data_IF_859490238320
#
_entry.id   IF_859490238320
#
_cell.length_a   1.000
_cell.length_b   1.000
_cell.length_c   1.000
_cell.angle_alpha   90.00
_cell.angle_beta   90.00
_cell.angle_gamma   90.00
#
_symmetry.space_group_name_H-M   'P 1'
#
loop_
_entity.id
_entity.type
_entity.pdbx_description
1 polymer ?
#
# COMPACT_ATOMS: atom_id res chain seq x y z
N UNK A 1 14.20 8.43 5.03
CA UNK A 1 12.76 8.65 4.44
C UNK A 1 11.76 8.48 5.45
N UNK A 2 10.14 8.69 4.99
CA UNK A 2 9.25 8.69 7.00
C UNK A 2 8.57 7.67 6.32
N UNK A 3 8.39 6.71 7.63
CA UNK A 3 7.73 5.69 7.56
C UNK A 3 6.48 5.80 8.65
N UNK A 4 5.20 5.14 8.72
CA UNK A 4 4.39 5.07 9.22
C UNK A 4 4.36 2.99 9.55
N UNK A 5 4.27 2.63 11.14
CA UNK A 5 4.15 2.05 11.64
C UNK A 5 2.76 1.58 12.05
N UNK A 6 1.39 1.19 11.70
CA UNK A 6 0.21 0.97 12.25
C UNK A 6 -0.59 -0.13 12.73
N UNK A 7 -0.57 0.05 14.15
CA UNK A 7 -0.86 -0.56 15.21
C UNK A 7 -2.51 -0.55 15.39
N UNK A 8 -3.84 -1.51 15.14
CA UNK A 8 -4.67 -1.98 16.01
C UNK A 8 -4.20 -2.09 17.33
N UNK A 9 -5.44 -1.41 17.86
CA UNK A 9 -5.38 -1.20 19.87
C UNK A 9 -6.26 -1.92 19.96
N UNK A 10 -6.12 -2.81 20.73
CA UNK A 10 -6.75 -3.38 21.97
C UNK A 10 -7.65 -2.35 23.02
N UNK A 11 -8.78 -2.27 22.92
CA UNK A 11 -8.87 -0.83 23.74
C UNK A 11 -9.94 -1.28 24.87
N UNK A 12 -10.09 -1.07 25.96
CA UNK A 12 -10.51 -1.17 27.54
C UNK A 12 -11.52 -0.25 27.00
N UNK A 13 -12.85 -0.42 27.56
CA UNK A 13 -13.98 0.90 27.79
C UNK A 13 -13.76 2.28 27.78
N UNK A 14 -12.56 2.13 28.53
CA UNK A 14 -12.43 3.67 29.01
C UNK A 14 -11.02 4.72 28.19
N UNK A 15 -9.91 4.02 27.60
CA UNK A 15 -9.47 4.71 26.79
C UNK A 15 -10.27 4.63 25.21
N UNK A 16 -11.77 3.68 24.67
CA UNK A 16 -12.35 4.21 24.07
C UNK A 16 -12.58 5.10 23.80
N UNK A 17 -13.53 5.48 25.05
CA UNK A 17 -14.43 6.87 25.06
C UNK A 17 -13.68 8.00 25.12
N UNK A 18 -12.39 7.85 25.79
CA UNK A 18 -10.90 8.82 25.27
C UNK A 18 -11.06 9.31 23.64
N UNK A 19 -10.40 8.61 23.13
CA UNK A 19 -10.08 8.37 21.52
C UNK A 19 -11.54 8.48 20.73
N UNK A 20 -13.01 8.26 21.25
CA UNK A 20 -14.06 8.71 20.24
C UNK A 20 -14.32 10.22 20.78
N UNK A 21 -13.89 10.72 21.83
CA UNK A 21 -13.53 12.08 22.35
C UNK A 21 -13.44 12.84 21.71
N UNK A 22 -12.08 12.88 21.38
CA UNK A 22 -10.43 13.20 21.06
C UNK A 22 -11.15 13.16 19.50
N UNK A 23 -11.43 12.37 18.56
CA UNK A 23 -11.09 12.02 17.61
C UNK A 23 -12.88 12.78 16.81
N UNK A 24 -13.57 13.27 17.55
CA UNK A 24 -15.13 13.83 17.43
C UNK A 24 -14.21 15.41 17.66
N UNK A 25 -13.86 15.79 18.51
CA UNK A 25 -13.40 17.21 18.86
C UNK A 25 -12.51 17.89 17.59
N UNK A 26 -11.58 16.91 16.94
CA UNK A 26 -10.90 16.93 15.98
C UNK A 26 -11.36 16.90 14.31
N UNK A 27 -12.41 16.39 14.86
CA UNK A 27 -13.71 16.53 13.18
C UNK A 27 -14.22 17.93 13.38
N UNK A 28 -14.75 18.34 15.06
CA UNK A 28 -15.20 19.65 14.87
C UNK A 28 -14.23 20.70 14.30
N UNK A 29 -12.96 20.75 14.77
CA UNK A 29 -11.54 21.30 15.05
C UNK A 29 -11.95 21.80 13.34
N UNK A 30 -11.54 20.24 12.61
CA UNK A 30 -10.98 20.69 11.15
C UNK A 30 -11.93 21.26 10.14
N UNK A 31 -13.43 21.13 10.64
CA UNK A 31 -14.67 21.65 9.87
C UNK A 31 -14.92 23.16 10.60
N UNK A 32 -14.65 23.92 11.46
CA UNK A 32 -14.23 25.04 11.81
C UNK A 32 -13.02 25.39 10.88
N UNK A 33 -12.10 25.20 10.94
CA UNK A 33 -10.75 25.80 9.91
C UNK A 33 -10.75 25.52 8.59
N UNK A 34 -11.97 24.79 8.06
CA UNK A 34 -12.69 24.56 6.74
C UNK A 34 -13.25 25.57 6.89
N UNK A 35 -14.14 25.74 7.42
CA UNK A 35 -15.12 27.17 7.32
C UNK A 35 -14.27 28.44 6.87
N UNK A 36 -13.70 28.41 7.99
CA UNK A 36 -12.74 29.64 8.33
C UNK A 36 -12.01 29.58 6.84
N UNK A 37 -11.37 28.91 6.42
CA UNK A 37 -10.59 29.07 4.96
C UNK A 37 -11.23 29.28 3.90
N UNK A 38 -12.36 28.63 3.79
CA UNK A 38 -13.56 28.43 2.43
C UNK A 38 -13.96 30.43 2.58
N UNK A 39 -14.40 30.65 3.96
CA UNK A 39 -15.27 32.17 3.65
C UNK A 39 -14.29 32.75 3.43
N UNK A 40 -12.66 33.08 4.03
CA UNK A 40 -11.92 33.61 3.38
C UNK A 40 -11.76 33.65 1.65
N UNK A 41 -11.34 32.13 1.25
CA UNK A 41 -10.79 32.16 -0.51
C UNK A 41 -12.10 32.86 -0.73
N UNK A 42 -13.19 32.40 -0.45
CA UNK A 42 -14.65 32.68 -1.69
C UNK A 42 -14.32 34.22 -1.27
N UNK A 43 -14.73 34.87 -0.25
CA UNK A 43 -14.81 36.69 -0.26
C UNK A 43 -13.26 37.17 -0.53
N UNK A 44 -12.43 37.11 -0.23
CA UNK A 44 -11.17 37.74 -0.95
C UNK A 44 -10.38 37.21 -1.16
N UNK A 45 -10.49 35.70 -2.12
CA UNK A 45 -9.10 35.31 -2.55
C UNK A 45 -8.33 35.47 -1.80
N UNK A 46 -7.92 34.90 -0.80
CA UNK A 46 -6.49 35.30 -0.02
C UNK A 46 -6.35 33.71 0.49
N UNK A 47 -5.29 33.33 0.53
CA UNK A 47 -5.02 32.12 1.53
C UNK A 47 -4.64 32.37 2.81
N UNK A 48 -5.29 31.37 3.45
CA UNK A 48 -4.48 30.90 4.93
C UNK A 48 -2.91 30.79 5.13
N UNK A 49 -2.17 31.56 5.45
CA UNK A 49 -1.48 31.13 6.40
C UNK A 49 -1.45 29.82 7.03
N UNK A 50 0.06 29.03 7.21
CA UNK A 50 0.27 28.24 8.31
C UNK A 50 -0.05 28.37 9.65
N UNK A 51 -0.20 29.39 9.85
CA UNK A 51 -0.45 29.75 11.01
C UNK A 51 -1.72 30.56 11.60
N UNK A 52 -2.44 31.02 10.48
CA UNK A 52 -3.37 32.26 10.94
C UNK A 52 -4.43 31.34 11.51
N UNK A 53 -5.18 29.80 11.02
CA UNK A 53 -6.32 29.46 11.64
C UNK A 53 -5.64 28.87 13.09
N UNK A 54 -4.46 28.64 13.43
CA UNK A 54 -4.23 28.83 14.68
C UNK A 54 -4.02 29.85 16.06
N UNK A 55 -4.04 30.91 15.41
CA UNK A 55 -4.13 32.33 16.04
C UNK A 55 -5.54 33.04 16.20
N UNK A 56 -6.58 32.40 15.23
CA UNK A 56 -8.24 32.40 14.92
C UNK A 56 -8.88 31.55 16.37
N UNK A 57 -8.03 30.32 16.35
CA UNK A 57 -8.94 29.15 17.12
C UNK A 57 -8.65 29.07 18.38
N UNK A 58 -7.32 29.46 18.78
CA UNK A 58 -6.46 29.31 19.97
C UNK A 58 -7.66 29.53 21.21
N UNK A 59 -8.98 30.15 21.03
CA UNK A 59 -10.03 30.39 22.02
C UNK A 59 -11.01 29.08 21.69
N UNK A 60 -11.01 28.90 20.34
CA UNK A 60 -12.26 27.52 20.66
C UNK A 60 -11.91 26.65 21.35
N UNK A 61 -13.09 26.33 22.06
CA UNK A 61 -13.46 25.17 22.93
C UNK A 61 -13.08 23.69 22.19
N UNK A 62 -13.26 23.72 21.26
CA UNK A 62 -12.76 22.39 20.02
C UNK A 62 -11.20 22.36 20.04
N UNK A 63 -9.96 23.27 20.33
CA UNK A 63 -9.09 23.64 20.42
C UNK A 63 -8.51 23.74 21.75
N UNK A 64 -9.28 23.77 22.80
CA UNK A 64 -8.58 24.07 23.91
C UNK A 64 -8.93 22.64 24.45
N UNK A 65 -10.19 21.53 24.35
CA UNK A 65 -10.23 20.48 24.73
C UNK A 65 -9.19 19.31 24.16
N UNK A 66 -8.39 19.57 23.10
CA UNK A 66 -7.38 19.17 22.33
C UNK A 66 -5.95 19.69 23.36
N UNK A 67 -4.72 19.13 23.51
CA UNK A 67 -3.49 19.34 23.58
C UNK A 67 -3.19 20.65 22.61
N UNK A 68 -2.65 21.96 23.01
CA UNK A 68 -2.35 22.84 22.08
C UNK A 68 -1.28 22.10 20.81
N UNK A 69 -0.47 21.28 21.10
CA UNK A 69 0.28 20.82 19.95
C UNK A 69 -0.73 19.78 18.82
N UNK A 70 -1.33 19.14 19.28
CA UNK A 70 -2.48 18.43 18.87
C UNK A 70 -3.30 19.19 17.54
N UNK A 71 -3.68 20.23 18.77
CA UNK A 71 -5.18 21.02 17.99
C UNK A 71 -4.53 21.92 16.47
N UNK A 72 -3.45 22.08 16.49
CA UNK A 72 -2.44 22.94 16.03
C UNK A 72 -1.87 22.28 14.34
N UNK A 73 -1.92 20.65 14.63
CA UNK A 73 -1.56 20.28 14.19
C UNK A 73 -2.75 19.86 12.89
N UNK A 74 -3.67 19.32 13.70
CA UNK A 74 -4.90 19.65 12.93
C UNK A 74 -5.52 20.81 12.04
N UNK A 75 -5.08 21.88 12.23
CA UNK A 75 -5.38 23.24 11.49
C UNK A 75 -4.17 23.42 10.94
N UNK A 76 -3.32 22.59 10.99
CA UNK A 76 -1.97 22.99 9.80
C UNK A 76 -2.41 21.94 8.65
N UNK A 77 -2.74 20.98 8.93
CA UNK A 77 -3.02 19.72 7.89
C UNK A 77 -4.31 20.68 7.16
N UNK A 78 -5.36 21.43 7.77
CA UNK A 78 -6.35 22.41 6.60
C UNK A 78 -5.88 23.31 6.09
N UNK A 79 -4.59 23.87 6.63
CA UNK A 79 -4.21 24.91 5.72
C UNK A 79 -3.01 24.26 4.77
N UNK A 80 -2.70 22.94 4.98
CA UNK A 80 -1.71 22.57 4.01
C UNK A 80 -2.51 21.88 2.79
N UNK A 81 -3.75 21.16 3.32
CA UNK A 81 -5.40 20.90 2.21
C UNK A 81 -5.46 21.78 1.15
N UNK A 82 -5.63 23.26 1.69
CA UNK A 82 -5.93 24.55 0.51
C UNK A 82 -4.95 25.01 -0.17
N UNK A 83 -3.69 25.13 0.19
CA UNK A 83 -2.63 25.48 -0.39
C UNK A 83 -2.00 24.27 -1.47
N UNK A 84 -2.65 22.89 -1.44
CA UNK A 84 -2.11 21.94 -2.44
C UNK A 84 -3.49 22.48 -3.44
N UNK A 85 -4.73 22.57 -2.99
CA UNK A 85 -5.95 22.83 -3.75
C UNK A 85 -5.43 24.06 -5.00
N UNK A 86 -4.91 24.92 -4.17
CA UNK A 86 -4.66 26.23 -5.19
C UNK A 86 -3.68 26.12 -5.97
N UNK A 87 -2.82 24.93 -5.86
CA UNK A 87 -1.60 24.59 -6.50
C UNK A 87 -1.80 23.65 -7.41
N UNK A 88 -2.83 23.04 -7.33
CA UNK A 88 -3.57 21.88 -8.34
C UNK A 88 -4.81 22.85 -9.27
N UNK A 89 -5.33 23.67 -8.67
CA UNK A 89 -6.07 24.67 -9.51
C UNK A 89 -5.23 25.54 -10.30
N UNK A 90 -4.26 25.89 -10.41
CA UNK A 90 -3.46 26.87 -11.11
C UNK A 90 -2.85 26.26 -11.93
N UNK A 91 -2.38 24.64 -11.73
CA UNK A 91 -1.87 23.54 -13.17
C UNK A 91 -3.00 23.57 -14.06
N UNK A 92 -4.87 22.90 -13.33
CA UNK A 92 -6.01 22.75 -13.68
C UNK A 92 -6.25 24.21 -14.73
N UNK A 93 -6.29 24.98 -14.28
CA UNK A 93 -6.63 26.67 -15.37
C UNK A 93 -5.24 26.74 -16.66
N UNK A 94 -4.26 25.93 -16.46
CA UNK A 94 -2.96 25.65 -17.62
C UNK A 94 -3.17 24.47 -18.41
N UNK A 95 -4.59 23.73 -17.98
CA UNK A 95 -4.62 22.43 -18.79
C UNK A 95 -3.54 21.18 -18.48
N UNK A 96 -3.20 21.38 -17.79
CA UNK A 96 -1.72 20.49 -17.22
C UNK A 96 -2.64 19.05 -16.25
N UNK A 97 -3.68 18.98 -16.10
CA UNK A 97 -4.65 18.24 -15.27
C UNK A 97 -5.75 17.96 -16.04
N UNK A 98 -5.70 16.64 -16.32
CA UNK A 98 -7.35 15.74 -16.38
C UNK A 98 -8.67 16.45 -15.72
N UNK A 99 -8.45 16.55 -14.84
CA UNK A 99 -9.24 16.50 -13.42
C UNK A 99 -9.45 17.86 -12.95
N UNK A 100 -10.32 18.52 -12.85
CA UNK A 100 -10.58 19.50 -12.15
C UNK A 100 -10.37 19.39 -10.43
N UNK A 101 -9.37 19.79 -9.90
CA UNK A 101 -9.49 19.99 -8.22
C UNK A 101 -10.77 20.84 -7.59
N UNK A 102 -11.17 20.37 -6.48
CA UNK A 102 -12.17 20.68 -5.60
C UNK A 102 -11.92 21.53 -4.49
N UNK A 103 -12.06 22.57 -3.79
CA UNK A 103 -11.79 23.57 -2.32
C UNK A 103 -12.30 22.35 -1.43
N UNK A 104 -11.53 21.86 -0.70
CA UNK A 104 -11.81 21.11 0.49
C UNK A 104 -13.23 21.23 0.90
N UNK A 105 -13.80 20.02 1.25
CA UNK A 105 -15.46 19.99 1.94
C UNK A 105 -15.30 19.75 3.01
N UNK A 106 -16.69 20.36 3.85
CA UNK A 106 -16.97 19.67 5.16
C UNK A 106 -17.32 18.21 5.88
N UNK A 107 -16.20 17.42 6.21
CA UNK A 107 -16.41 16.54 7.00
C UNK A 107 -17.79 16.52 7.28
N UNK A 108 -18.40 15.38 6.64
CA UNK A 108 -20.34 15.04 6.43
C UNK A 108 -20.43 14.59 8.16
N UNK A 109 -21.58 15.10 8.61
CA UNK A 109 -22.00 14.55 10.20
C UNK A 109 -21.47 13.36 10.99
N UNK A 110 -20.94 13.49 12.43
CA UNK A 110 -20.82 12.77 13.38
C UNK A 110 -19.85 11.82 12.85
N UNK A 111 -18.60 12.46 12.57
CA UNK A 111 -17.71 11.81 12.22
C UNK A 111 -16.07 11.75 13.00
N UNK A 112 -15.54 10.84 13.51
CA UNK A 112 -14.45 10.68 14.00
C UNK A 112 -12.56 10.96 13.01
N UNK A 113 -12.27 11.35 13.43
CA UNK A 113 -10.96 12.52 12.81
C UNK A 113 -9.54 11.74 13.23
N UNK A 114 -9.07 12.28 12.56
CA UNK A 114 -7.51 11.64 12.77
C UNK A 114 -6.65 12.55 13.59
N UNK A 115 -6.10 12.64 14.75
CA UNK A 115 -5.99 13.11 15.92
C UNK A 115 -4.41 13.16 15.75
N UNK A 116 -3.21 14.24 15.47
CA UNK A 116 -1.73 14.07 15.45
C UNK A 116 -0.96 14.67 16.55
N UNK A 117 0.25 14.17 16.87
CA UNK A 117 0.79 14.37 18.07
C UNK A 117 2.11 14.50 17.87
N UNK A 118 2.84 15.40 17.28
CA UNK A 118 4.65 15.85 17.02
C UNK A 118 5.08 15.44 18.45
N UNK A 119 6.30 14.86 18.16
CA UNK A 119 7.48 14.00 18.97
C UNK A 119 6.99 15.23 20.43
N UNK A 120 7.49 16.13 20.60
CA UNK A 120 7.66 17.36 21.36
C UNK A 120 6.57 17.04 22.36
N UNK A 121 5.68 16.48 22.04
CA UNK A 121 4.05 16.34 23.09
C UNK A 121 3.90 15.10 23.64
N UNK A 122 4.98 14.50 23.52
CA UNK A 122 4.69 12.95 23.70
C UNK A 122 5.66 12.82 25.04
N UNK A 123 5.82 12.02 26.12
CA UNK A 123 6.66 11.46 27.07
C UNK A 123 6.73 9.89 26.90
N UNK A 124 7.80 9.83 27.39
CA UNK A 124 7.88 8.33 27.76
C UNK A 124 7.59 8.21 29.23
N UNK A 125 7.25 7.17 30.10
CA UNK A 125 6.87 7.26 31.14
C UNK A 125 6.24 5.52 31.18
N UNK A 126 7.18 4.90 32.30
CA UNK A 126 6.49 3.53 32.78
C UNK A 126 6.35 2.94 31.30
N UNK A 127 7.26 2.62 30.70
CA UNK A 127 7.55 1.90 29.40
C UNK A 127 6.37 2.25 28.34
N UNK A 128 5.45 3.08 28.88
CA UNK A 128 4.47 3.69 27.86
C UNK A 128 4.84 5.16 27.28
N UNK A 129 3.53 5.42 26.03
CA UNK A 129 3.90 6.82 25.78
C UNK A 129 2.88 7.49 26.03
N UNK A 130 3.17 8.61 26.93
CA UNK A 130 1.63 9.51 27.55
C UNK A 130 1.43 10.78 26.54
N UNK A 131 0.57 10.80 26.38
CA UNK A 131 -0.18 11.86 25.17
C UNK A 131 -1.01 12.56 26.14
N UNK A 132 -0.92 13.89 25.74
CA UNK A 132 -1.66 14.97 26.37
C UNK A 132 -2.58 15.23 26.00
N UNK A 133 -3.86 15.31 27.18
CA UNK A 133 -5.35 16.32 26.69
C UNK A 133 -5.04 18.17 27.14
N UNK A 134 -6.37 18.26 26.42
CA UNK A 134 -6.21 19.53 26.47
C UNK A 134 -6.74 20.07 28.15
N UNK A 135 -6.22 21.62 28.57
CA UNK A 135 -6.95 21.72 29.80
C UNK A 135 -8.12 22.02 30.44
N UNK A 136 -8.98 22.15 29.21
CA UNK A 136 -10.83 21.84 29.67
C UNK A 136 -10.73 20.56 29.69
N UNK A 137 -9.88 19.55 29.29
CA UNK A 137 -10.32 18.22 29.89
C UNK A 137 -9.93 17.49 31.22
N UNK A 138 -8.97 18.15 31.57
CA UNK A 138 -8.50 18.51 32.92
C UNK A 138 -9.73 18.88 33.61
N UNK A 139 -9.97 20.14 33.79
CA UNK A 139 -10.92 21.04 34.44
C UNK A 139 -12.31 19.75 34.22
N UNK A 140 -12.85 19.38 33.35
CA UNK A 140 -13.89 18.66 33.67
C UNK A 140 -13.62 17.00 34.05
N UNK A 141 -12.99 16.32 33.69
CA UNK A 141 -12.84 15.25 33.92
C UNK A 141 -11.54 14.88 35.15
N UNK A 142 -11.04 15.82 35.25
CA UNK A 142 -9.31 15.48 36.17
C UNK A 142 -8.69 14.88 35.39
N UNK A 143 -8.53 14.28 34.22
CA UNK A 143 -7.79 13.79 33.46
C UNK A 143 -6.60 14.94 32.27
N UNK A 144 -5.64 14.52 32.89
CA UNK A 144 -4.86 15.75 32.09
C UNK A 144 -3.90 14.72 30.83
N UNK A 145 -4.10 13.53 30.48
CA UNK A 145 -3.31 12.66 29.74
C UNK A 145 -3.80 11.16 29.78
N UNK A 146 -3.67 10.12 28.94
CA UNK A 146 -3.75 8.91 28.15
C UNK A 146 -2.62 8.18 28.21
N UNK A 147 -2.39 7.02 28.63
CA UNK A 147 -1.21 5.99 28.26
C UNK A 147 -1.65 5.10 26.82
N UNK A 148 -0.63 4.85 26.00
CA UNK A 148 -0.59 3.73 24.93
C UNK A 148 0.56 3.22 24.96
N UNK A 149 0.14 1.11 24.68
CA UNK A 149 1.43 0.73 24.73
C UNK A 149 2.63 1.24 23.64
N UNK A 150 3.92 0.37 23.88
CA UNK A 150 5.23 0.84 22.88
C UNK A 150 4.69 -0.42 22.41
N UNK A 151 5.73 -0.19 21.12
CA UNK A 151 5.93 -1.15 20.24
C UNK A 151 7.46 -1.81 20.52
N UNK A 152 7.85 -3.06 20.50
CA UNK A 152 9.07 -4.10 20.96
C UNK A 152 9.99 -4.06 20.04
N UNK A 153 9.39 -3.25 18.61
CA UNK A 153 10.55 -2.98 17.23
C UNK A 153 10.67 -1.86 16.74
N UNK A 154 10.22 -0.59 17.37
CA UNK A 154 10.38 0.52 17.40
C UNK A 154 10.77 1.15 18.75
N UNK A 155 11.95 2.05 18.77
CA UNK A 155 12.29 3.05 20.00
C UNK A 155 11.53 4.18 20.10
N UNK A 156 11.56 4.73 21.01
CA UNK A 156 10.67 6.16 21.65
C UNK A 156 11.16 7.33 20.71
N UNK A 157 12.54 7.33 20.93
CA UNK A 157 13.57 8.34 20.16
C UNK A 157 13.17 8.85 18.86
N UNK A 158 12.79 6.99 17.87
CA UNK A 158 12.55 6.91 16.66
C UNK A 158 11.67 8.32 16.11
N UNK A 159 10.46 7.74 17.12
CA UNK A 159 9.04 8.89 17.00
C UNK A 159 9.06 10.36 16.56
N UNK A 160 8.57 10.56 15.19
CA UNK A 160 9.03 12.04 14.97
C UNK A 160 7.26 11.86 15.17
N UNK A 161 6.22 11.63 15.37
CA UNK A 161 5.02 11.98 15.14
C UNK A 161 3.81 10.29 15.55
N UNK A 162 2.86 10.77 16.26
CA UNK A 162 1.84 9.46 16.45
C UNK A 162 0.57 10.34 16.21
N UNK A 163 -0.22 9.62 15.39
CA UNK A 163 -1.28 10.07 14.87
C UNK A 163 -2.47 8.61 15.59
N UNK A 164 -3.88 9.05 15.75
CA UNK A 164 -5.12 8.41 16.67
C UNK A 164 -5.62 8.06 15.48
N UNK A 165 -5.98 7.14 14.50
CA UNK A 165 -6.70 7.26 13.12
C UNK A 165 -8.03 6.46 13.50
N UNK A 166 -9.35 6.80 13.70
CA UNK A 166 -10.52 6.13 13.79
C UNK A 166 -10.75 5.48 12.39
N UNK A 167 -11.23 4.36 12.53
CA UNK A 167 -11.52 3.55 11.10
C UNK A 167 -12.29 2.67 11.19
N UNK A 168 -13.32 2.60 10.79
CA UNK A 168 -14.58 1.24 10.76
C UNK A 168 -15.05 1.10 12.49
N UNK A 169 -14.93 1.93 13.15
CA UNK A 169 -14.97 1.57 14.60
C UNK A 169 -14.31 1.34 15.26
N UNK A 170 -12.66 0.84 14.67
CA UNK A 170 -11.64 0.18 15.10
C UNK A 170 -10.86 1.95 15.10
N UNK A 171 -9.77 1.80 16.02
CA UNK A 171 -8.94 3.03 16.11
C UNK A 171 -7.42 2.22 16.21
N UNK A 172 -6.56 2.98 15.49
CA UNK A 172 -5.25 2.43 15.26
C UNK A 172 -4.37 3.22 15.54
N UNK A 173 -3.04 3.23 15.88
CA UNK A 173 -2.02 4.17 16.27
C UNK A 173 -1.03 4.28 15.08
N UNK A 174 -0.63 4.86 14.87
CA UNK A 174 -0.11 5.14 13.47
C UNK A 174 1.31 5.90 14.10
N UNK A 175 2.66 5.02 14.33
CA UNK A 175 3.90 5.78 14.67
C UNK A 175 5.02 6.33 13.65
N UNK A 176 4.56 7.51 12.89
CA UNK A 176 5.52 8.02 11.75
C UNK A 176 6.67 8.16 12.48
N UNK A 177 7.77 7.64 12.06
CA UNK A 177 9.09 7.54 12.62
C UNK A 177 10.44 7.85 10.85
N UNK A 178 11.52 8.20 11.19
CA UNK A 178 12.56 7.97 10.24
C UNK A 178 13.10 6.99 10.34
N UNK A 179 12.87 6.16 9.03
CA UNK A 179 14.01 5.26 8.80
C UNK A 179 14.97 6.07 7.49
N UNK A 180 16.28 4.93 7.76
CA UNK A 180 17.18 5.22 7.09
C UNK A 180 17.10 4.32 5.90
N UNK A 181 17.64 3.51 5.13
CA UNK A 181 17.72 2.82 4.20
C UNK A 181 18.62 1.75 4.89
N UNK A 182 18.10 0.37 4.93
CA UNK A 182 19.28 -0.74 4.82
C UNK A 182 19.83 -0.68 3.42
N UNK A 183 21.17 -0.36 3.67
CA UNK A 183 21.81 -0.37 2.31
C UNK A 183 22.62 -1.94 2.69
N UNK A 184 22.18 -2.88 2.04
CA UNK A 184 21.62 -4.65 1.68
C UNK A 184 22.59 -4.92 0.66
N UNK A 185 23.65 -6.19 0.15
CA UNK A 185 24.56 -6.33 -0.78
C UNK A 185 23.42 -7.02 -1.80
N UNK A 186 23.36 -6.50 -3.01
CA UNK A 186 22.87 -7.34 -4.00
C UNK A 186 23.86 -6.71 -5.39
N UNK A 187 24.16 -7.74 -5.78
CA UNK A 187 24.36 -7.65 -7.30
C UNK A 187 23.73 -7.22 -8.34
N UNK A 188 24.18 -6.29 -9.42
CA UNK A 188 23.46 -5.64 -9.66
C UNK A 188 22.88 -6.45 -11.49
N UNK A 189 23.34 -7.58 -11.94
CA UNK A 189 23.58 -8.33 -12.91
C UNK A 189 22.04 -9.33 -12.98
N UNK A 190 21.72 -9.75 -11.95
CA UNK A 190 20.66 -10.64 -11.68
C UNK A 190 19.23 -9.54 -11.59
N UNK A 191 18.47 -10.45 -12.37
CA UNK A 191 17.08 -9.87 -12.18
C UNK A 191 16.14 -10.33 -12.00
N UNK A 192 14.86 -10.24 -11.21
CA UNK A 192 13.48 -10.45 -11.58
C UNK A 192 12.42 -10.06 -11.64
N UNK A 193 11.95 -10.60 -13.61
CA UNK A 193 10.32 -10.04 -13.76
C UNK A 193 9.02 -10.47 -12.89
N UNK A 194 8.95 -9.66 -13.10
CA UNK A 194 7.19 -10.19 -12.04
C UNK A 194 5.88 -9.76 -13.18
N UNK A 195 5.28 -10.66 -13.62
CA UNK A 195 3.78 -10.24 -14.33
C UNK A 195 2.45 -10.46 -12.97
N UNK A 196 1.64 -9.65 -12.71
CA UNK A 196 0.99 -9.61 -11.77
C UNK A 196 -0.71 -10.12 -12.72
N UNK A 197 -0.60 -10.91 -12.29
CA UNK A 197 -1.93 -11.73 -12.82
C UNK A 197 -3.47 -11.58 -11.83
N UNK A 198 -4.30 -12.44 -12.33
CA UNK A 198 -5.25 -12.12 -11.59
C UNK A 198 -5.48 -13.99 -10.43
N UNK A 199 -5.39 -15.18 -10.82
CA UNK A 199 -5.18 -16.16 -10.41
C UNK A 199 -3.94 -16.31 -9.17
N UNK A 200 -2.57 -16.19 -10.56
CA UNK A 200 -1.96 -16.34 -9.52
C UNK A 200 -1.20 -14.86 -9.54
N UNK A 201 -1.18 -14.54 -8.32
CA UNK A 201 -1.99 -12.90 -8.27
C UNK A 201 -0.18 -12.21 -8.79
N UNK A 202 1.08 -12.79 -8.39
CA UNK A 202 2.02 -12.24 -8.99
C UNK A 202 2.95 -13.58 -9.17
N UNK A 203 3.09 -13.33 -10.50
CA UNK A 203 4.51 -14.29 -10.69
C UNK A 203 5.58 -14.05 -10.49
N UNK A 204 6.73 -14.80 -10.25
CA UNK A 204 8.35 -14.48 -10.20
C UNK A 204 9.06 -14.71 -11.13
N UNK A 205 9.86 -14.74 -12.26
CA UNK A 205 11.20 -15.18 -13.08
C UNK A 205 12.64 -14.58 -12.73
N UNK A 206 13.62 -14.82 -12.24
CA UNK A 206 14.64 -14.88 -11.69
C UNK A 206 15.70 -15.08 -13.23
N UNK A 207 16.81 -14.42 -13.77
CA UNK A 207 17.97 -14.68 -14.17
C UNK A 207 18.99 -15.83 -13.56
N UNK A 208 18.79 -16.08 -12.58
CA UNK A 208 19.15 -17.35 -11.60
C UNK A 208 18.90 -18.22 -12.06
N UNK A 209 17.71 -18.53 -12.56
CA UNK A 209 17.00 -19.45 -13.08
C UNK A 209 16.44 -20.30 -11.73
N UNK A 210 15.24 -19.62 -11.49
CA UNK A 210 13.93 -19.92 -10.21
C UNK A 210 12.58 -18.70 -10.72
N UNK A 211 12.12 -19.35 -10.18
CA UNK A 211 10.49 -19.28 -10.80
C UNK A 211 9.79 -19.32 -9.66
N UNK A 212 8.66 -18.45 -9.02
CA UNK A 212 7.48 -18.22 -7.90
C UNK A 212 6.67 -17.66 -8.62
N UNK A 213 5.12 -18.06 -7.76
CA UNK A 213 3.76 -17.84 -8.08
C UNK A 213 3.17 -17.34 -6.62
N UNK A 214 2.77 -16.55 -6.46
CA UNK A 214 1.87 -16.29 -5.39
C UNK A 214 0.44 -15.87 -5.10
N UNK A 215 -0.05 -17.25 -4.34
CA UNK A 215 -1.57 -17.40 -4.90
C UNK A 215 -2.71 -16.29 -4.79
N UNK A 216 -3.14 -15.86 -5.48
CA UNK A 216 -4.40 -15.30 -5.30
C UNK A 216 -6.18 -15.41 -5.29
N UNK A 217 -6.15 -16.99 -5.10
CA UNK A 217 -7.68 -17.53 -5.00
C UNK A 217 -8.00 -17.36 -3.69
N UNK A 218 -7.08 -17.02 -2.59
CA UNK A 218 -7.52 -17.12 -1.22
C UNK A 218 -8.12 -15.55 -0.91
N UNK A 219 -7.24 -14.64 -1.51
CA UNK A 219 -7.57 -13.41 -1.56
C UNK A 219 -8.67 -12.94 -2.15
N UNK A 220 -9.14 -13.71 -3.16
CA UNK A 220 -10.55 -13.59 -4.33
C UNK A 220 -11.53 -14.15 -3.40
N UNK A 221 -11.05 -15.25 -2.79
CA UNK A 221 -12.47 -16.07 -1.90
C UNK A 221 -12.79 -15.20 -0.56
N UNK A 222 -11.70 -14.61 0.08
CA UNK A 222 -11.86 -13.38 1.25
C UNK A 222 -12.76 -12.11 0.71
N UNK A 223 -12.71 -11.51 -0.87
CA UNK A 223 -13.20 -10.74 -1.16
C UNK A 223 -14.79 -11.14 -1.72
N UNK A 224 -14.81 -12.30 -2.23
CA UNK A 224 -16.34 -12.62 -2.38
C UNK A 224 -17.40 -13.09 -1.46
N UNK A 225 -16.42 -13.50 -0.49
CA UNK A 225 -17.42 -13.97 0.91
C UNK A 225 -17.26 -11.99 1.22
N UNK A 226 -16.82 -11.12 1.62
CA UNK A 226 -16.90 -9.75 1.69
C UNK A 226 -18.53 -9.22 0.91
N UNK A 227 -17.87 -9.56 -0.03
CA UNK A 227 -19.47 -8.70 -1.10
C UNK A 227 -20.67 -9.56 -1.02
N UNK A 228 -20.46 -10.38 -1.03
CA UNK A 228 -21.92 -11.07 -0.86
C UNK A 228 -22.51 -11.15 0.50
N UNK A 229 -21.59 -10.97 1.96
CA UNK A 229 -22.39 -10.32 3.24
C UNK A 229 -22.59 -9.05 3.10
N UNK A 230 -22.09 -7.81 2.58
CA UNK A 230 -22.50 -6.68 2.04
C UNK A 230 -23.67 -6.59 1.29
N UNK A 231 -23.57 -7.73 0.00
CA UNK A 231 -25.07 -7.52 -0.85
C UNK A 231 -26.27 -8.08 0.75
N UNK A 232 -26.07 -8.95 1.18
CA UNK A 232 -27.04 -9.50 1.86
C UNK A 232 -27.04 -8.02 3.48
N UNK A 233 -26.26 -7.92 3.73
CA UNK A 233 -26.45 -6.37 4.80
C UNK A 233 -26.82 -5.34 4.05
N UNK A 234 -26.98 -4.94 2.74
CA UNK A 234 -27.96 -3.68 2.42
C UNK A 234 -29.02 -3.74 1.66
N UNK A 235 -29.24 -5.42 1.50
CA UNK A 235 -30.61 -5.80 1.20
C UNK A 235 -32.16 -5.25 1.58
N UNK A 236 -33.05 -4.78 0.92
CA UNK A 236 -33.69 -3.17 1.28
C UNK A 236 -33.22 -2.08 2.11
N UNK A 237 -32.10 -1.74 2.15
CA UNK A 237 -31.95 -0.52 2.63
C UNK A 237 -31.90 0.65 1.58
N UNK A 238 -31.48 1.85 1.78
CA UNK A 238 -31.55 3.38 1.29
C UNK A 238 -29.80 2.82 1.04
N UNK A 239 -30.00 3.94 -0.44
CA UNK A 239 -28.75 4.11 -0.86
C UNK A 239 -27.69 5.04 0.18
N UNK A 240 -26.37 4.30 0.30
CA UNK A 240 -25.82 4.80 1.70
C UNK A 240 -25.61 4.19 2.97
N UNK A 241 -26.90 3.41 3.09
CA UNK A 241 -27.03 2.23 3.98
C UNK A 241 -25.39 1.72 4.61
N UNK A 242 -25.09 2.45 6.16
CA UNK A 242 -23.85 2.23 6.95
C UNK A 242 -24.29 1.52 8.48
N UNK A 243 -24.08 0.23 8.58
CA UNK A 243 -24.16 -0.42 10.23
C UNK A 243 -22.74 -0.19 10.63
N UNK A 244 -23.09 -0.81 12.04
CA UNK A 244 -21.41 -1.36 12.53
C UNK A 244 -20.97 -2.68 12.32
N UNK A 245 -22.03 -3.60 11.50
CA UNK A 245 -21.91 -4.48 10.87
C UNK A 245 -21.18 -4.54 9.69
N UNK A 246 -21.74 -3.60 9.01
CA UNK A 246 -21.06 -3.37 7.48
C UNK A 246 -19.44 -3.10 7.78
N UNK A 247 -18.93 -2.19 9.01
CA UNK A 247 -18.01 -1.82 9.37
C UNK A 247 -16.81 -2.56 9.90
N UNK A 248 -17.08 -3.61 10.30
CA UNK A 248 -16.56 -4.52 11.31
C UNK A 248 -16.18 -5.87 10.19
N UNK A 249 -17.09 -5.68 9.19
CA UNK A 249 -16.57 -6.95 8.00
C UNK A 249 -15.84 -6.30 7.11
N UNK A 250 -15.89 -4.73 6.72
CA UNK A 250 -15.30 -3.90 6.48
C UNK A 250 -14.02 -3.92 6.80
N UNK A 251 -13.69 -4.14 8.33
CA UNK A 251 -12.42 -3.59 8.70
C UNK A 251 -11.37 -5.26 8.34
N UNK A 252 -12.58 -6.24 8.88
CA UNK A 252 -11.59 -7.51 8.75
C UNK A 252 -10.89 -7.83 7.34
N UNK A 253 -11.90 -7.47 6.24
CA UNK A 253 -11.37 -7.97 4.95
C UNK A 253 -10.04 -6.58 4.65
N UNK A 254 -10.36 -5.46 5.01
CA UNK A 254 -9.21 -4.44 4.81
C UNK A 254 -7.91 -4.91 5.42
N UNK A 255 -8.21 -5.27 6.68
CA UNK A 255 -6.60 -6.20 7.37
C UNK A 255 -5.95 -7.14 6.69
N UNK A 256 -7.21 -8.10 6.31
CA UNK A 256 -6.76 -9.50 5.33
C UNK A 256 -5.64 -9.03 4.42
N UNK A 257 -6.64 -8.03 3.49
CA UNK A 257 -5.82 -7.70 1.84
C UNK A 257 -4.45 -7.13 2.10
N UNK A 258 -4.26 -6.12 3.63
CA UNK A 258 -2.86 -5.31 4.19
C UNK A 258 -1.97 -6.52 4.38
N UNK A 259 -2.65 -7.17 5.03
CA UNK A 259 -1.38 -8.87 5.50
C UNK A 259 -0.81 -9.66 4.33
N UNK A 260 -1.85 -9.54 2.65
CA UNK A 260 -1.91 -10.44 1.84
C UNK A 260 -0.53 -9.87 1.16
N UNK A 261 -1.04 -8.04 0.90
CA UNK A 261 0.23 -7.41 0.15
C UNK A 261 1.79 -7.17 0.99
N UNK A 262 1.39 -7.04 2.13
CA UNK A 262 2.79 -7.24 3.33
C UNK A 262 3.52 -8.21 2.99
N UNK A 263 2.96 -9.60 3.11
CA UNK A 263 3.67 -10.94 3.14
C UNK A 263 4.12 -11.22 1.55
N UNK A 264 3.32 -10.81 0.63
CA UNK A 264 3.53 -10.37 -0.99
C UNK A 264 4.71 -10.00 -1.20
N UNK A 265 4.77 -8.77 -0.58
CA UNK A 265 5.93 -7.60 -1.13
C UNK A 265 7.20 -8.15 -0.38
N UNK A 266 7.11 -8.75 1.11
CA UNK A 266 7.72 -9.65 1.53
C UNK A 266 8.43 -10.58 1.08
N UNK A 267 7.83 -11.38 0.63
CA UNK A 267 8.46 -12.50 0.09
C UNK A 267 9.06 -12.15 -1.30
N UNK A 268 8.45 -11.02 -1.96
CA UNK A 268 9.55 -10.99 -3.67
C UNK A 268 10.86 -10.34 -2.88
N UNK A 269 10.43 -9.70 -2.26
CA UNK A 269 11.76 -9.07 -1.35
C UNK A 269 13.12 -10.45 -0.73
N UNK A 270 12.20 -10.92 0.08
CA UNK A 270 13.19 -12.18 0.39
C UNK A 270 13.85 -12.73 -0.99
N UNK A 271 12.80 -13.18 -2.03
CA UNK A 271 13.65 -13.77 -3.19
C UNK A 271 14.49 -13.23 -3.76
N UNK A 272 14.77 -11.74 -3.80
CA UNK A 272 15.78 -11.20 -4.41
C UNK A 272 17.25 -11.06 -3.45
N UNK A 273 16.83 -11.15 -1.81
CA UNK A 273 18.00 -11.44 -0.80
C UNK A 273 18.13 -12.97 -0.60
N UNK A 274 17.80 -13.43 -0.70
CA UNK A 274 18.33 -15.21 -0.57
C UNK A 274 18.43 -15.99 -1.54
N UNK A 275 18.36 -15.49 -2.96
CA UNK A 275 19.08 -16.07 -4.31
C UNK A 275 20.44 -15.83 -4.14
N UNK A 276 21.36 -15.07 -3.06
CA UNK A 276 22.64 -15.38 -3.09
C UNK A 276 22.88 -16.59 -2.22
N UNK A 277 21.83 -17.16 -1.73
CA UNK A 277 22.08 -19.10 -0.91
C UNK A 277 21.13 -19.51 -1.24
N UNK A 278 21.11 -20.67 -1.78
CA UNK A 278 20.85 -21.55 -2.53
C UNK A 278 19.13 -22.59 -1.88
N UNK A 279 18.03 -22.43 -2.64
CA UNK A 279 17.34 -23.57 -2.76
C UNK A 279 16.50 -24.10 -1.75
N UNK A 280 15.20 -23.95 -2.44
CA UNK A 280 13.78 -25.65 -2.76
C UNK A 280 13.14 -25.55 -1.63
N UNK A 281 11.89 -25.28 -2.03
CA UNK A 281 10.53 -26.41 -1.02
C UNK A 281 9.16 -25.99 -2.45
N UNK A 282 8.59 -27.35 -3.02
CA UNK A 282 7.77 -26.92 -4.04
C UNK A 282 6.26 -27.44 -3.27
N UNK A 283 5.02 -27.46 -2.86
CA UNK A 283 3.74 -27.95 -2.91
C UNK A 283 2.74 -27.48 -3.79
N UNK A 284 1.62 -28.38 -4.27
CA UNK A 284 0.35 -28.24 -5.06
C UNK A 284 -0.66 -27.84 -4.88
N UNK A 285 -1.49 -27.46 -5.39
CA UNK A 285 -3.25 -27.26 -5.10
C UNK A 285 -4.08 -26.74 -6.20
N UNK A 286 -5.21 -27.32 -6.25
CA UNK A 286 -5.88 -27.23 -7.60
C UNK A 286 -6.77 -26.32 -7.80
N UNK A 287 -7.62 -25.96 -8.83
CA UNK A 287 -8.38 -25.02 -8.87
C UNK A 287 -9.87 -24.24 -8.60
N UNK A 288 -10.54 -23.34 -8.51
CA UNK A 288 -11.77 -23.09 -8.61
C UNK A 288 -11.96 -21.44 -9.61
N UNK A 289 -13.03 -21.46 -10.29
CA UNK A 289 -13.78 -20.56 -11.38
C UNK A 289 -14.22 -19.35 -10.40
N UNK A 290 -14.71 -18.51 -11.49
CA UNK A 290 -15.32 -16.97 -11.88
C UNK A 290 -14.54 -15.93 -11.36
N UNK A 291 -14.94 -14.79 -12.32
CA UNK A 291 -14.00 -13.60 -12.14
C UNK A 291 -14.30 -12.62 -11.44
N UNK A 292 -13.51 -11.51 -11.02
CA UNK A 292 -14.39 -10.14 -10.37
C UNK A 292 -12.46 -9.26 -10.63
N UNK A 293 -12.59 -8.84 -11.74
CA UNK A 293 -11.16 -7.57 -12.43
C UNK A 293 -10.90 -6.74 -11.07
N UNK A 294 -11.96 -5.56 -10.97
CA UNK A 294 -11.62 -4.96 -10.47
C UNK A 294 -11.07 -4.46 -9.06
N UNK A 295 -11.47 -5.57 -8.77
CA UNK A 295 -10.65 -5.74 -7.19
C UNK A 295 -9.32 -6.24 -7.05
N UNK A 296 -8.62 -6.99 -8.09
CA UNK A 296 -7.37 -7.40 -7.80
C UNK A 296 -6.52 -6.36 -8.57
N UNK A 297 -6.73 -5.61 -9.03
CA UNK A 297 -6.31 -4.16 -9.83
C UNK A 297 -6.01 -3.56 -8.30
N UNK A 298 -7.03 -3.27 -7.70
CA UNK A 298 -7.05 -2.47 -6.24
C UNK A 298 -5.71 -3.01 -5.71
N UNK A 299 -6.16 -4.26 -4.91
CA UNK A 299 -4.38 -4.79 -4.49
C UNK A 299 -3.71 -4.95 -5.05
N UNK A 300 -3.42 -5.46 -6.59
CA UNK A 300 -2.28 -5.08 -7.15
C UNK A 300 -1.22 -3.79 -7.15
N UNK A 301 -2.24 -2.97 -7.48
CA UNK A 301 -1.79 -1.49 -6.98
C UNK A 301 -1.46 -0.90 -5.92
N UNK A 302 -1.63 -1.64 -4.81
CA UNK A 302 -1.12 -1.79 -3.21
C UNK A 302 0.32 -2.46 -3.34
N UNK A 303 0.05 -3.57 -3.71
CA UNK A 303 1.35 -4.72 -3.83
C UNK A 303 2.40 -3.97 -5.05
N UNK A 304 2.26 -2.74 -6.03
CA UNK A 304 3.04 -2.36 -6.40
C UNK A 304 4.06 -1.16 -5.83
N UNK A 305 2.75 -0.39 -5.33
CA UNK A 305 3.53 0.71 -3.99
C UNK A 305 4.42 0.15 -3.04
N UNK A 306 3.77 -1.03 -2.40
CA UNK A 306 4.40 -1.39 -1.24
C UNK A 306 5.91 -2.06 -1.63
N UNK A 307 5.62 -2.70 -2.97
CA UNK A 307 7.37 -3.68 -3.43
C UNK A 307 8.43 -2.33 -3.45
N UNK A 308 7.84 -1.21 -4.04
CA UNK A 308 8.49 0.07 -4.32
C UNK A 308 9.10 0.66 -3.27
N UNK A 309 8.50 0.52 -2.19
CA UNK A 309 8.66 1.37 -0.82
C UNK A 309 9.66 0.39 -0.35
N UNK A 310 9.98 -0.95 -0.15
CA UNK A 310 10.56 -1.77 0.24
C UNK A 310 12.15 -2.04 -0.64
N UNK A 311 12.04 -2.12 -2.13
CA UNK A 311 13.24 -2.36 -2.89
C UNK A 311 13.85 -0.69 -2.69
N UNK A 312 12.99 1.01 -2.34
CA UNK A 312 14.05 1.33 -2.27
C UNK A 312 14.41 1.47 -0.51
N UNK A 313 14.29 1.15 0.21
CA UNK A 313 14.62 0.84 1.45
C UNK A 313 15.55 -0.63 1.60
N UNK A 314 15.85 -0.93 0.65
CA UNK A 314 17.21 -2.35 0.02
C UNK A 314 17.84 -1.99 -0.51
N UNK A 315 17.88 -0.28 -1.02
CA UNK A 315 18.77 -0.18 -2.50
C UNK A 315 18.52 -1.51 -3.67
N UNK A 316 17.22 -1.71 -3.40
CA UNK A 316 16.84 -2.40 -4.97
C UNK A 316 16.39 -1.12 -5.57
N UNK A 317 17.01 -0.46 -7.32
CA UNK A 317 16.04 -0.11 -7.97
C UNK A 317 14.82 -0.75 -8.20
N UNK A 318 13.48 0.16 -8.83
CA UNK A 318 12.62 -0.17 -8.96
C UNK A 318 12.10 0.61 -10.44
N UNK A 319 11.80 -0.15 -11.87
CA UNK A 319 11.93 0.26 -12.79
C UNK A 319 9.89 -0.13 -13.19
N UNK A 320 9.90 0.42 -13.63
CA UNK A 320 8.30 0.34 -14.59
C UNK A 320 7.71 -0.04 -16.18
N UNK A 321 7.67 -1.16 -16.82
CA UNK A 321 7.67 -1.71 -17.99
C UNK A 321 6.29 -1.23 -18.48
N UNK A 322 6.29 -1.40 -20.02
CA UNK A 322 4.53 -1.74 -20.66
C UNK A 322 4.53 -3.39 -21.13
N UNK A 323 3.45 -4.04 -20.92
CA UNK A 323 2.92 -5.32 -21.00
C UNK A 323 2.86 -6.07 -22.63
N UNK A 324 3.37 -4.57 -23.98
CA UNK A 324 3.25 -5.21 -25.30
C UNK A 324 3.68 -6.85 -25.71
N UNK A 325 3.09 -7.44 -26.31
CA UNK A 325 3.23 -8.70 -26.54
C UNK A 325 4.07 -9.57 -25.47
N UNK A 326 4.00 -9.17 -24.32
CA UNK A 326 4.73 -10.20 -23.86
C UNK A 326 4.38 -11.65 -23.48
N UNK A 327 2.67 -11.96 -23.20
CA UNK A 327 1.81 -12.73 -23.43
C UNK A 327 1.45 -13.41 -24.50
N UNK A 328 2.02 -13.16 -25.70
CA UNK A 328 2.18 -13.43 -27.25
C UNK A 328 3.42 -14.16 -27.79
N UNK A 329 4.64 -13.14 -27.61
CA UNK A 329 5.57 -13.95 -28.07
C UNK A 329 6.81 -14.68 -27.51
N UNK A 330 6.78 -15.96 -27.79
CA UNK A 330 7.74 -17.03 -27.09
C UNK A 330 9.10 -16.47 -26.48
N UNK A 331 9.04 -17.14 -25.49
CA UNK A 331 10.13 -16.31 -24.77
C UNK A 331 11.72 -17.85 -25.30
N UNK A 332 11.22 -18.81 -25.33
CA UNK A 332 11.76 -19.55 -25.32
C UNK A 332 12.39 -20.07 -26.99
N UNK A 333 11.51 -19.36 -27.91
CA UNK A 333 11.85 -19.34 -29.09
C UNK A 333 12.46 -17.98 -29.73
N UNK A 334 13.29 -17.24 -29.32
CA UNK A 334 13.56 -15.69 -29.19
C UNK A 334 12.53 -14.68 -29.98
N UNK A 335 11.58 -14.76 -29.94
CA UNK A 335 10.75 -13.93 -30.67
C UNK A 335 11.11 -12.71 -30.30
N UNK A 336 10.86 -11.90 -31.11
CA UNK A 336 11.05 -10.10 -31.22
C UNK A 336 9.64 -9.76 -30.40
N UNK A 337 9.50 -8.86 -29.41
CA UNK A 337 9.50 -7.88 -28.82
C UNK A 337 9.20 -6.52 -29.31
N UNK A 338 7.93 -6.21 -29.88
CA UNK A 338 7.81 -4.66 -30.40
C UNK A 338 7.25 -4.41 -30.01
N UNK A 339 7.35 -3.03 -29.12
CA UNK A 339 6.43 -1.87 -29.08
C UNK A 339 4.97 -1.96 -29.66
N UNK A 340 4.08 -1.09 -29.02
CA UNK A 340 2.87 -1.08 -29.31
C UNK A 340 2.47 0.07 -30.82
N UNK A 341 3.28 0.83 -30.52
CA UNK A 341 3.77 1.81 -32.08
C UNK A 341 4.66 1.05 -32.87
N UNK A 342 5.57 0.42 -32.78
CA UNK A 342 7.24 -0.09 -33.45
C UNK A 342 6.93 -1.68 -33.82
N UNK A 343 5.22 -2.19 -34.01
CA UNK A 343 5.25 -3.55 -34.26
C UNK A 343 5.27 -3.71 -35.76
N UNK A 344 6.73 -4.39 -36.27
CA UNK A 344 6.67 -4.54 -38.11
C UNK A 344 5.02 -5.42 -38.27
N UNK A 345 5.02 -4.85 -40.09
CA UNK A 345 4.45 -5.51 -40.99
C UNK A 345 4.60 -6.76 -40.76
N UNK A 346 3.07 -7.44 -40.43
CA UNK A 346 3.75 -9.37 -40.52
C UNK A 346 4.03 -9.75 -39.52
N UNK A 347 4.01 -8.96 -38.25
CA UNK A 347 5.02 -9.80 -36.87
C UNK A 347 3.50 -10.68 -36.67
N UNK A 348 4.16 -12.53 -36.16
CA UNK A 348 3.58 -13.15 -35.52
C UNK A 348 4.18 -13.84 -34.81
N UNK A 349 3.48 -14.33 -33.54
CA UNK A 349 4.10 -15.02 -32.63
C UNK A 349 4.25 -16.86 -33.50
N UNK A 350 6.04 -16.90 -32.72
CA UNK A 350 5.85 -18.74 -32.86
C UNK A 350 5.03 -19.31 -32.06
N UNK A 351 4.90 -19.02 -30.77
CA UNK A 351 4.17 -19.60 -30.11
C UNK A 351 2.84 -19.13 -30.00
N UNK A 352 2.01 -19.94 -28.98
CA UNK A 352 0.81 -19.67 -28.81
C UNK A 352 0.11 -19.79 -27.07
N UNK A 353 -0.63 -19.32 -26.44
CA UNK A 353 -1.56 -19.58 -25.71
C UNK A 353 -2.53 -20.53 -26.22
N UNK A 354 -2.83 -21.65 -25.00
CA UNK A 354 -3.26 -22.40 -25.78
C UNK A 354 -4.82 -22.59 -24.60
N UNK A 355 -4.59 -22.64 -23.72
CA UNK A 355 -5.57 -22.60 -22.57
C UNK A 355 -4.98 -21.75 -21.08
N UNK A 356 -5.53 -21.26 -20.63
CA UNK A 356 -5.33 -20.59 -19.49
C UNK A 356 -4.07 -20.93 -18.29
N UNK A 357 -3.11 -20.40 -18.25
CA UNK A 357 -2.15 -20.58 -17.95
C UNK A 357 -1.44 -21.55 -18.55
N UNK A 358 -1.02 -22.28 -19.77
CA UNK A 358 -0.65 -23.04 -20.56
C UNK A 358 -0.34 -22.39 -21.80
N UNK A 359 0.76 -22.05 -21.88
CA UNK A 359 1.67 -21.35 -23.14
C UNK A 359 2.41 -22.66 -23.84
N UNK A 360 2.31 -22.76 -25.32
CA UNK A 360 2.89 -23.54 -25.92
C UNK A 360 3.83 -23.16 -27.18
N UNK A 361 4.91 -23.27 -27.32
CA UNK A 361 6.37 -22.85 -27.83
C UNK A 361 5.85 -23.51 -29.48
N UNK A 362 7.11 -22.71 -30.23
CA UNK A 362 7.24 -23.86 -31.52
C UNK A 362 7.36 -24.96 -31.58
N UNK A 363 8.10 -25.64 -30.96
CA UNK A 363 8.49 -27.01 -30.86
C UNK A 363 7.44 -27.58 -30.05
N UNK A 364 6.51 -27.28 -29.93
CA UNK A 364 4.78 -27.74 -29.29
C UNK A 364 5.71 -27.90 -28.03
N UNK A 365 6.33 -27.45 -27.38
CA UNK A 365 6.64 -27.77 -25.76
C UNK A 365 5.57 -26.58 -25.17
N UNK A 366 5.07 -27.50 -23.48
CA UNK A 366 4.31 -26.58 -22.54
C UNK A 366 5.29 -26.30 -21.60
N UNK A 367 4.86 -24.90 -20.90
CA UNK A 367 5.46 -24.16 -20.10
C UNK A 367 4.29 -23.39 -19.81
N UNK A 368 4.37 -22.86 -18.04
CA UNK A 368 3.44 -21.94 -17.54
C UNK A 368 3.06 -20.35 -18.18
N UNK A 369 2.20 -20.27 -18.62
CA UNK A 369 1.69 -18.37 -19.32
C UNK A 369 2.47 -17.56 -18.23
N UNK A 370 2.26 -17.56 -17.04
CA UNK A 370 2.09 -16.45 -16.56
C UNK A 370 4.08 -16.52 -16.09
N UNK A 371 4.34 -17.48 -16.07
CA UNK A 371 6.15 -17.88 -15.78
C UNK A 371 6.88 -17.02 -17.39
N UNK A 372 5.94 -17.61 -18.50
CA UNK A 372 6.78 -17.09 -19.91
C UNK A 372 6.53 -15.42 -20.05
N UNK A 373 5.48 -14.93 -18.93
CA UNK A 373 4.72 -13.16 -19.65
C UNK A 373 6.19 -12.65 -18.21
N UNK A 374 6.46 -13.38 -17.46
CA UNK A 374 7.22 -12.80 -16.66
C UNK A 374 8.75 -12.69 -17.21
N UNK A 375 9.13 -14.15 -17.83
CA UNK A 375 9.97 -13.86 -18.26
C UNK A 375 10.81 -12.86 -19.75
N UNK A 376 9.02 -13.01 -19.97
CA UNK A 376 9.14 -11.86 -21.34
C UNK A 376 9.85 -10.34 -21.04
N UNK A 377 9.03 -10.12 -19.84
CA UNK A 377 9.12 -8.75 -18.96
C UNK A 377 10.47 -8.21 -18.91
N UNK A 378 11.48 -9.47 -18.53
CA UNK A 378 12.85 -9.27 -18.26
C UNK A 378 13.25 -9.42 -19.75
N UNK A 379 13.15 -9.84 -20.62
CA UNK A 379 13.60 -9.95 -22.11
C UNK A 379 13.40 -8.24 -22.50
N UNK A 380 12.43 -7.59 -22.34
CA UNK A 380 12.46 -6.60 -22.49
C UNK A 380 13.63 -5.78 -22.21
N UNK A 381 13.58 -5.65 -21.14
CA UNK A 381 14.38 -4.53 -20.66
C UNK A 381 16.12 -5.08 -20.45
N UNK A 382 15.95 -6.29 -20.69
CA UNK A 382 17.20 -6.73 -21.06
C UNK A 382 18.11 -6.52 -22.17
N UNK A 383 17.23 -5.94 -23.27
CA UNK A 383 17.66 -5.28 -24.68
C UNK A 383 18.28 -4.18 -24.07
N UNK A 384 17.90 -3.41 -23.05
CA UNK A 384 18.50 -2.04 -22.86
C UNK A 384 19.68 -2.03 -21.57
N UNK A 385 19.77 -3.39 -20.68
CA UNK A 385 20.14 -3.75 -19.86
C UNK A 385 21.45 -4.43 -19.85
N UNK A 386 21.63 -5.64 -20.84
CA UNK A 386 22.43 -6.63 -21.34
C UNK A 386 22.23 -7.95 -20.19
N UNK A 387 20.85 -8.41 -19.33
CA UNK A 387 21.31 -9.42 -18.30
C UNK A 387 21.52 -10.72 -19.22
N UNK A 388 22.15 -11.60 -18.80
CA UNK A 388 22.93 -12.90 -19.20
C UNK A 388 21.03 -13.68 -18.75
N UNK A 389 20.37 -14.19 -19.28
CA UNK A 389 19.34 -15.06 -19.52
C UNK A 389 19.13 -16.66 -19.75
N UNK A 390 20.39 -17.05 -20.04
CA UNK A 390 20.81 -18.06 -20.54
C UNK A 390 20.34 -19.40 -19.57
N UNK A 391 20.51 -19.19 -18.23
CA UNK A 391 19.65 -20.44 -17.42
C UNK A 391 18.41 -20.20 -16.94
N UNK A 392 17.65 -19.35 -17.93
CA UNK A 392 15.94 -19.27 -17.68
C UNK A 392 15.52 -20.13 -19.12
N UNK A 393 15.58 -21.45 -18.73
CA UNK A 393 15.41 -22.75 -19.45
C UNK A 393 13.63 -23.04 -18.96
N UNK A 394 13.55 -23.84 -20.10
CA UNK A 394 11.95 -24.55 -19.74
C UNK A 394 11.61 -25.05 -18.75
N UNK A 395 12.87 -25.69 -18.06
CA UNK A 395 12.77 -26.29 -16.53
C UNK A 395 11.86 -25.21 -15.51
N UNK A 396 12.94 -24.33 -15.51
CA UNK A 396 11.63 -22.64 -15.05
C UNK A 396 10.91 -22.42 -15.16
N UNK A 397 10.39 -22.39 -16.51
CA UNK A 397 9.22 -22.17 -16.84
C UNK A 397 8.08 -22.95 -17.19
N UNK A 398 8.23 -24.45 -16.65
CA UNK A 398 7.40 -25.42 -16.37
C UNK A 398 6.08 -25.36 -15.05
N UNK A 399 6.78 -25.36 -13.95
CA UNK A 399 6.88 -25.60 -12.81
C UNK A 399 7.62 -24.53 -11.63
N UNK A 400 6.94 -23.15 -11.76
CA UNK A 400 7.53 -22.41 -10.72
C UNK A 400 6.80 -22.86 -9.49
N UNK A 401 7.55 -22.74 -8.60
CA UNK A 401 7.13 -22.69 -6.90
C UNK A 401 5.78 -21.78 -6.78
N UNK A 402 5.30 -22.77 -5.71
CA UNK A 402 3.85 -21.53 -5.35
C UNK A 402 3.95 -21.32 -3.66
N UNK A 403 3.48 -20.22 -4.14
CA UNK A 403 3.57 -19.44 -2.26
C UNK A 403 2.28 -19.50 -1.78
N UNK A 404 1.82 -19.75 -0.45
CA UNK A 404 0.31 -18.90 -0.74
C UNK A 404 0.57 -17.99 0.72
N UNK A 405 -0.37 -17.14 0.60
CA UNK A 405 -0.64 -15.49 1.64
C UNK A 405 -0.59 -16.04 2.76
N UNK A 406 -1.75 -17.30 3.51
CA UNK A 406 -1.87 -17.43 4.68
C UNK A 406 -1.67 -19.49 4.45
N UNK A 407 -1.15 -19.65 4.10
CA UNK A 407 -0.52 -21.44 4.50
C UNK A 407 -0.26 -21.23 6.22
N UNK A 408 -0.37 -22.19 6.79
CA UNK A 408 -0.71 -22.61 8.05
C UNK A 408 0.74 -22.78 8.67
N UNK A 409 1.69 -23.18 7.63
CA UNK A 409 2.76 -23.93 7.70
C UNK A 409 4.05 -22.52 8.19
N UNK A 410 4.51 -22.91 9.41
CA UNK A 410 5.76 -21.93 9.75
C UNK A 410 6.69 -22.16 9.39
N UNK A 411 6.36 -21.08 8.23
CA UNK A 411 7.81 -21.03 7.54
C UNK A 411 8.78 -20.25 9.04
N UNK A 412 9.41 -21.20 9.33
CA UNK A 412 10.61 -20.12 10.24
C UNK A 412 11.42 -19.69 8.73
N UNK A 413 11.57 -18.94 8.52
CA UNK A 413 12.75 -18.00 8.03
C UNK A 413 14.23 -18.50 8.66
N UNK A 414 14.81 -19.23 7.88
CA UNK A 414 16.84 -19.45 8.56
C UNK A 414 17.10 -18.15 9.03
N UNK A 415 16.43 -17.42 8.30
CA UNK A 415 16.75 -15.78 9.06
C UNK A 415 16.09 -15.58 10.45
N UNK A 416 15.97 -16.06 11.71
CA UNK A 416 16.58 -15.14 12.66
C UNK A 416 17.02 -14.19 12.64
N UNK A 417 17.50 -13.87 11.64
CA UNK A 417 18.86 -12.73 11.46
C UNK A 417 17.56 -11.62 10.89
N UNK A 418 16.28 -11.67 10.37
CA UNK A 418 15.86 -10.55 9.64
C UNK A 418 14.69 -10.01 10.99
N UNK A 419 15.05 -10.22 12.06
CA UNK A 419 14.40 -9.74 13.81
C UNK A 419 14.76 -8.15 13.46
N UNK A 420 16.08 -8.09 12.84
CA UNK A 420 17.17 -6.80 13.60
C UNK A 420 17.85 -6.01 11.83
N UNK A 421 17.51 -6.73 10.88
CA UNK A 421 18.19 -6.40 9.48
C UNK A 421 17.56 -4.97 8.97
N UNK A 422 18.18 -3.76 9.35
CA UNK A 422 19.50 -3.30 9.62
C UNK A 422 20.74 -4.10 9.42
N UNK A 423 21.62 -4.15 8.52
CA UNK A 423 22.75 -4.28 8.51
C UNK A 423 23.13 -4.60 6.74
N UNK A 424 24.41 -3.90 6.22
CA UNK A 424 24.77 -4.31 5.00
C UNK A 424 24.96 -3.90 3.71
N UNK A 425 24.84 -2.81 2.80
CA UNK A 425 25.49 -2.28 1.65
C UNK A 425 25.27 -3.04 0.52
N UNK A 426 24.80 -2.17 -0.73
CA UNK A 426 24.93 -2.20 -2.12
C UNK A 426 23.97 -2.36 -3.06
N UNK A 427 23.33 -1.74 -4.30
CA UNK A 427 22.10 -1.73 -4.82
C UNK A 427 22.10 -2.55 -6.28
N UNK A 428 21.37 -2.68 -7.27
CA UNK A 428 20.68 -3.82 -7.86
C UNK A 428 19.18 -3.12 -8.22
N UNK A 429 19.00 -3.52 -9.97
CA UNK A 429 17.54 -3.18 -10.77
C UNK A 429 16.64 -4.14 -10.79
N UNK A 430 15.40 -3.49 -10.20
CA UNK A 430 14.21 -4.62 -10.36
C UNK A 430 13.31 -4.10 -11.65
N UNK A 431 12.63 -4.56 -12.11
CA UNK A 431 11.62 -4.44 -13.01
C UNK A 431 10.52 -4.73 -13.20
N UNK A 432 9.19 -4.29 -12.85
CA UNK A 432 7.64 -4.28 -13.19
C UNK A 432 6.98 -3.68 -13.92
N UNK A 433 5.60 -4.71 -14.05
CA UNK A 433 4.62 -4.47 -15.23
C UNK A 433 3.94 -3.35 -14.94
N UNK A 434 3.64 -2.35 -15.88
CA UNK A 434 2.52 -0.96 -15.42
C UNK A 434 1.37 -1.59 -16.32
N UNK A 435 0.29 -2.67 -15.97
CA UNK A 435 -1.21 -2.35 -16.01
C UNK A 435 -1.43 -1.25 -14.94
N UNK A 436 -1.91 -0.24 -15.41
CA UNK A 436 -3.19 0.18 -15.10
C UNK A 436 -3.27 1.70 -15.50
N UNK A 437 -3.33 2.20 -16.12
CA UNK A 437 -4.34 3.55 -16.94
C UNK A 437 -5.25 3.96 -15.97
N UNK A 438 -4.99 4.83 -15.17
CA UNK A 438 -6.39 5.42 -14.22
C UNK A 438 -7.59 5.30 -15.42
N UNK A 439 -8.66 4.18 -14.98
CA UNK A 439 -10.22 4.08 -15.29
C UNK A 439 -10.82 4.60 -14.10
N UNK A 440 -10.89 6.23 -13.56
CA UNK A 440 -12.14 6.82 -13.39
C UNK A 440 -13.04 5.34 -12.53
N UNK A 441 -13.25 5.80 -11.29
CA UNK A 441 -14.42 5.39 -10.92
C UNK A 441 -15.21 6.57 -10.86
N UNK A 442 -16.00 6.70 -11.52
CA UNK A 442 -17.22 7.48 -12.03
C UNK A 442 -18.62 6.21 -10.96
N UNK A 443 -18.85 7.47 -9.94
CA UNK A 443 -20.28 7.46 -9.36
C UNK A 443 -20.32 6.34 -8.31
#
# INVERSE_FOLDING_TARGET
MYRCQQNLMSMDKHLKAILEFICAESHQLTNCGIYYARQLDLKTQKIIGKFDLDKEYKNNKHYQVLSSQAAQQILKSVAESLKSFKELNQKSRKGELTDKPHLPKYIKKEGLFLVTYPKQALKWVDNQIRIPLGKTVKQWFGLDSFYLPTTSNLRFQEIKELRILPRNHCFYVEFVYESKPVEIEVNPDNVLGLDPGLNNWLTGVSSLGTSFVIDGRHLKSVNRWYHKQVATLKEGKPQGFWSTQLAKITEKRNRKIRDAVNKAARLVINQCLEHQRNKDQKEEGNLGKKNHQSFVSIATAKLKERMRQLCEQCGIKFIETEESYTSKASFLDNDSLPKFVEKPEGWQPSGKRTKRGLYRTAQNQYINADAHGAANIIRKVSTTLNFDLSVVSRGVLTRPQKFQCWSAKKTRSPLGILRHLWVGEVKKTFIMEDNYSCYTLQK
#
